data_IF_111747961512
#
_entry.id   IF_111747961512
#
_cell.length_a   1.000
_cell.length_b   1.000
_cell.length_c   1.000
_cell.angle_alpha   90.00
_cell.angle_beta   90.00
_cell.angle_gamma   90.00
#
_symmetry.space_group_name_H-M   'P 1'
#
loop_
_entity.id
_entity.type
_entity.pdbx_description
1 polymer ?
#
# COMPACT_ATOMS: atom_id res chain seq x y z
N UNK A 1 -0.51 -10.57 -2.33
CA UNK A 1 -0.75 -9.52 -1.94
C UNK A 1 -1.63 -8.57 -2.79
N UNK A 2 -0.96 -8.31 -4.14
CA UNK A 2 -1.89 -7.78 -4.93
C UNK A 2 -3.32 -7.85 -5.26
N UNK A 3 -3.50 -9.56 -5.32
CA UNK A 3 -4.87 -9.94 -5.66
C UNK A 3 -5.59 -9.55 -4.09
N UNK A 4 -4.94 -9.70 -3.09
CA UNK A 4 -5.83 -9.85 -1.81
C UNK A 4 -6.37 -8.11 -1.61
N UNK A 5 -5.23 -7.41 -1.96
CA UNK A 5 -5.51 -5.77 -1.71
C UNK A 5 -6.57 -5.41 -2.34
N UNK A 6 -6.74 -5.93 -3.96
CA UNK A 6 -7.57 -5.71 -4.81
C UNK A 6 -8.87 -6.19 -4.64
N UNK A 7 -8.67 -7.71 -3.49
CA UNK A 7 -10.23 -8.03 -3.51
C UNK A 7 -10.35 -6.98 -2.44
N UNK A 8 -10.08 -6.41 -1.46
CA UNK A 8 -10.16 -5.71 -0.55
C UNK A 8 -10.75 -4.21 -0.92
N UNK A 9 -10.10 -3.57 -1.71
CA UNK A 9 -10.40 -2.77 -2.09
C UNK A 9 -11.53 -2.34 -3.53
N UNK A 10 -11.83 -3.53 -3.72
CA UNK A 10 -13.11 -3.67 -4.99
C UNK A 10 -14.42 -3.85 -3.72
N UNK A 11 -15.45 -3.33 -4.97
CA UNK A 11 -16.71 -3.47 -4.68
C UNK A 11 -17.07 -4.96 -5.33
N UNK A 12 -18.23 -5.51 -4.03
CA UNK A 12 -18.49 -6.56 -4.41
C UNK A 12 -19.95 -6.99 -4.55
N UNK A 13 -20.86 -7.51 -5.22
CA UNK A 13 -22.37 -7.60 -4.96
C UNK A 13 -22.98 -7.84 -3.42
N UNK A 14 -22.12 -8.11 -2.61
CA UNK A 14 -22.58 -8.31 -0.93
C UNK A 14 -21.69 -7.46 -0.21
N UNK A 15 -20.80 -6.82 -0.35
CA UNK A 15 -19.77 -6.12 0.23
C UNK A 15 -19.27 -4.75 -0.43
N UNK A 16 -19.36 -3.80 0.19
CA UNK A 16 -18.86 -2.58 0.20
C UNK A 16 -17.01 -2.49 0.23
N UNK A 17 -16.13 -1.70 -0.71
CA UNK A 17 -15.05 -2.01 -0.81
C UNK A 17 -14.47 -1.38 0.20
N UNK A 18 -13.35 -1.98 1.53
CA UNK A 18 -12.59 -1.60 1.88
C UNK A 18 -11.87 -0.33 1.74
N UNK A 19 -11.62 0.65 2.44
CA UNK A 19 -10.68 2.04 2.15
C UNK A 19 -9.32 1.52 2.02
N UNK A 20 -8.34 1.73 1.32
CA UNK A 20 -7.13 1.48 0.71
C UNK A 20 -6.57 1.75 2.27
N UNK A 21 -6.40 2.42 3.40
CA UNK A 21 -5.42 2.75 4.45
C UNK A 21 -6.29 1.60 5.45
N UNK A 22 -7.10 1.17 5.46
CA UNK A 22 -7.50 -0.31 6.00
C UNK A 22 -7.59 -1.42 5.80
N UNK A 23 -6.99 -1.55 4.48
CA UNK A 23 -6.35 -2.51 3.12
C UNK A 23 -4.83 -2.46 3.17
N UNK A 24 -4.22 -1.62 3.72
CA UNK A 24 -3.32 -1.27 4.04
C UNK A 24 -2.81 -2.07 5.26
N UNK A 25 -3.39 -1.60 6.53
CA UNK A 25 -3.57 -1.65 7.70
C UNK A 25 -3.21 -3.61 7.96
N UNK A 26 -4.42 -4.08 7.48
CA UNK A 26 -4.78 -5.43 7.07
C UNK A 26 -3.52 -6.25 6.70
N UNK A 27 -2.97 -5.81 5.43
CA UNK A 27 -1.93 -6.10 4.32
C UNK A 27 -0.52 -6.69 5.61
N UNK A 28 -0.31 -5.41 6.22
CA UNK A 28 0.90 -4.62 7.98
C UNK A 28 0.69 -5.95 8.69
N UNK A 29 -0.85 -6.25 8.97
CA UNK A 29 -1.00 -6.90 10.47
C UNK A 29 -0.58 -8.18 10.11
N UNK A 30 -0.70 -8.63 8.93
CA UNK A 30 -0.99 -10.27 8.15
C UNK A 30 0.88 -10.03 7.91
N UNK A 31 1.80 -9.42 8.04
CA UNK A 31 2.97 -9.87 7.44
C UNK A 31 3.59 -10.54 8.44
N UNK A 32 4.22 -11.48 7.64
CA UNK A 32 5.38 -12.47 8.76
C UNK A 32 4.57 -13.71 9.08
N UNK A 33 3.22 -13.28 8.73
CA UNK A 33 2.13 -15.02 9.11
C UNK A 33 1.71 -15.14 7.30
N UNK A 34 0.45 -14.20 6.96
CA UNK A 34 -0.57 -15.14 5.83
C UNK A 34 0.42 -14.04 4.44
N UNK A 35 1.30 -13.04 4.90
CA UNK A 35 2.09 -12.33 3.81
C UNK A 35 3.82 -12.72 4.19
N UNK A 36 4.45 -12.97 3.13
CA UNK A 36 6.09 -12.73 3.36
C UNK A 36 5.91 -11.14 3.51
N UNK A 37 6.91 -11.30 4.83
CA UNK A 37 7.52 -9.94 4.93
C UNK A 37 8.00 -8.68 3.89
N UNK A 38 9.31 -9.62 2.88
CA UNK A 38 9.77 -8.96 2.09
C UNK A 38 8.95 -8.62 0.60
N UNK A 39 7.69 -9.29 0.64
CA UNK A 39 6.87 -8.87 -0.86
C UNK A 39 5.89 -7.80 0.20
N UNK A 40 5.38 -7.76 1.79
CA UNK A 40 4.87 -6.58 1.82
C UNK A 40 5.60 -5.56 1.99
N UNK A 41 7.24 -5.16 2.12
CA UNK A 41 7.58 -4.30 1.76
C UNK A 41 7.67 -3.75 0.60
N UNK A 42 7.78 -4.57 -0.29
CA UNK A 42 8.13 -3.96 -1.98
C UNK A 42 6.24 -3.99 -2.65
N UNK A 43 5.74 -4.51 -1.87
CA UNK A 43 4.58 -3.73 -1.99
C UNK A 43 3.96 -2.29 -1.83
N UNK A 44 4.70 -2.14 -0.72
CA UNK A 44 4.24 -0.74 0.13
C UNK A 44 4.71 0.39 -0.19
N UNK A 45 6.32 -0.11 -1.06
CA UNK A 45 7.38 0.96 -1.25
C UNK A 45 6.78 1.35 -2.76
N UNK A 46 6.42 0.49 -3.53
CA UNK A 46 5.46 0.60 -4.62
C UNK A 46 4.32 1.38 -4.39
N UNK A 47 3.52 1.36 -3.63
CA UNK A 47 2.29 1.64 -3.48
C UNK A 47 2.74 3.30 -3.00
N UNK A 48 3.73 3.56 -1.75
CA UNK A 48 4.49 4.84 -1.52
C UNK A 48 4.49 5.78 -2.73
N UNK A 49 5.45 5.18 -3.39
CA UNK A 49 5.36 5.61 -4.55
C UNK A 49 4.84 6.34 -5.87
N UNK A 50 3.45 5.86 -5.84
CA UNK A 50 2.42 6.34 -6.50
C UNK A 50 1.90 7.54 -5.69
N UNK A 51 1.59 7.72 -4.55
CA UNK A 51 0.97 8.75 -3.98
C UNK A 51 1.87 9.99 -3.74
N UNK A 52 3.28 9.51 -3.04
CA UNK A 52 4.25 10.82 -3.11
C UNK A 52 5.01 10.90 -4.34
N UNK A 53 4.53 12.32 -4.84
CA UNK A 53 5.44 13.00 -5.80
C UNK A 53 7.12 12.71 -5.31
N UNK A 54 7.72 12.47 -6.33
CA UNK A 54 9.31 12.68 -6.63
C UNK A 54 9.74 10.83 -6.07
N UNK A 55 10.56 10.00 -6.88
CA UNK A 55 11.39 9.97 -7.25
C UNK A 55 11.67 9.37 -8.45
N UNK A 56 12.29 9.20 -9.74
CA UNK A 56 12.84 8.57 -10.31
C UNK A 56 12.30 6.90 -10.60
N UNK A 57 11.36 6.47 -11.78
CA UNK A 57 11.24 5.16 -12.00
C UNK A 57 10.86 5.52 -13.89
N UNK A 58 11.67 5.88 -14.99
CA UNK A 58 10.66 5.96 -16.08
C UNK A 58 10.63 4.51 -16.76
N UNK A 59 9.35 4.62 -16.88
CA UNK A 59 8.19 4.06 -17.21
C UNK A 59 7.09 2.94 -16.47
N UNK A 60 6.03 3.78 -15.67
CA UNK A 60 5.46 2.89 -15.37
C UNK A 60 4.38 4.29 -16.15
N UNK A 61 2.94 3.88 -16.56
CA UNK A 61 1.66 4.41 -17.06
C UNK A 61 1.18 5.30 -16.26
N UNK A 62 0.30 6.38 -16.69
CA UNK A 62 -0.90 6.73 -15.97
C UNK A 62 -1.60 5.67 -15.85
N UNK A 63 -1.97 5.58 -14.19
CA UNK A 63 -2.85 5.09 -13.56
C UNK A 63 -3.66 6.47 -12.34
N UNK A 64 -5.10 6.77 -12.99
CA UNK A 64 -5.49 7.51 -13.23
C UNK A 64 -6.26 6.67 -11.19
N UNK A 65 -6.05 7.15 -10.34
CA UNK A 65 -6.79 6.77 -8.99
C UNK A 65 -8.31 6.66 -8.81
N UNK A 66 -8.52 5.47 -9.00
CA UNK A 66 -10.22 4.95 -9.48
C UNK A 66 -10.66 5.31 -7.91
N UNK A 67 -9.86 5.40 -6.58
CA UNK A 67 -10.69 5.12 -5.50
C UNK A 67 -11.12 6.61 -4.59
N UNK A 68 -10.55 7.71 -4.93
CA UNK A 68 -10.64 8.81 -4.43
C UNK A 68 -10.13 9.04 -2.92
N UNK A 69 -9.13 8.58 -2.86
CA UNK A 69 -8.18 8.48 -1.13
C UNK A 69 -8.41 10.21 -0.64
N UNK A 70 -9.06 10.04 0.92
CA UNK A 70 -8.47 10.94 1.91
C UNK A 70 -6.93 10.82 2.08
N UNK A 71 -6.18 12.00 2.50
CA UNK A 71 -4.85 11.55 2.65
C UNK A 71 -4.71 10.60 3.92
N UNK A 72 -3.32 9.42 3.60
CA UNK A 72 -3.44 9.00 4.52
C UNK A 72 -3.01 9.14 6.00
N UNK A 73 -3.98 8.35 6.94
CA UNK A 73 -3.47 8.74 8.48
C UNK A 73 -1.65 9.18 8.86
N UNK A 74 -1.33 9.72 9.74
CA UNK A 74 0.16 10.24 10.00
C UNK A 74 0.78 8.75 10.75
N UNK A 75 0.00 7.96 10.92
CA UNK A 75 0.57 6.55 12.00
C UNK A 75 0.54 6.09 10.99
N UNK A 76 0.08 5.86 9.69
CA UNK A 76 0.41 5.12 8.59
C UNK A 76 0.81 4.91 7.39
N UNK A 77 1.52 6.28 7.49
CA UNK A 77 2.71 6.94 7.24
C UNK A 77 3.90 6.55 7.50
N UNK A 78 3.78 6.71 8.89
CA UNK A 78 5.23 6.00 9.26
C UNK A 78 5.10 4.54 9.84
N UNK A 79 4.07 3.88 10.00
CA UNK A 79 4.63 2.38 9.93
C UNK A 79 4.80 1.77 8.96
N UNK A 80 4.61 2.70 7.46
CA UNK A 80 5.02 2.14 6.49
C UNK A 80 6.40 2.67 5.96
N UNK A 81 6.68 3.46 6.73
CA UNK A 81 8.48 3.87 6.36
C UNK A 81 9.42 2.99 6.96
N UNK A 82 8.57 2.90 8.43
CA UNK A 82 9.60 1.81 9.40
C UNK A 82 9.37 0.65 8.78
N UNK A 83 8.07 0.29 8.32
CA UNK A 83 8.10 -1.33 7.19
C UNK A 83 9.11 -1.44 5.97
N UNK A 84 9.06 -0.16 5.43
CA UNK A 84 9.77 -0.37 4.30
C UNK A 84 11.32 -0.24 4.27
N UNK A 85 11.90 -0.06 5.73
CA UNK A 85 13.39 0.17 5.48
C UNK A 85 13.82 1.21 4.99
N UNK A 86 13.30 2.72 4.89
CA UNK A 86 13.74 3.63 4.65
C UNK A 86 15.15 4.30 5.57
N UNK A 87 15.41 3.48 6.07
CA UNK A 87 16.49 4.16 7.10
C UNK A 87 18.03 3.29 6.91
N UNK A 88 18.18 3.24 5.47
CA UNK A 88 19.65 2.36 5.20
C UNK A 88 20.45 3.84 5.13
N UNK A 89 20.47 4.88 6.09
CA UNK A 89 21.96 5.66 6.51
C UNK A 89 22.35 5.00 6.98
N UNK A 90 23.58 4.22 6.63
CA UNK A 90 25.14 3.57 7.59
C UNK A 90 25.40 5.47 6.57
#
# INVERSE_FOLDING_TARGET
IADAFDAMTSDRAYRTAMPAEEALAEVLRNSGTQFDPAAVRAFLSVYQQRFVGTVHHSHLAKTKDPAGHRELSESLKQAIAEAAGLDDEL
#
